data_IF_419938061083
#
_entry.id   IF_419938061083
#
_cell.length_a   1.000
_cell.length_b   1.000
_cell.length_c   1.000
_cell.angle_alpha   90.00
_cell.angle_beta   90.00
_cell.angle_gamma   90.00
#
_symmetry.space_group_name_H-M   'P 1'
#
loop_
_entity.id
_entity.type
_entity.pdbx_description
1 polymer ?
#
# COMPACT_ATOMS: atom_id res chain seq x y z
N UNK A 1 36.90 16.32 -21.98
CA UNK A 1 36.19 15.65 -21.37
C UNK A 1 34.97 15.93 -20.68
N UNK A 2 34.08 15.87 -20.88
CA UNK A 2 32.48 16.02 -20.11
C UNK A 2 32.85 15.51 -18.92
N UNK A 3 32.90 16.56 -17.84
CA UNK A 3 33.04 16.37 -16.33
C UNK A 3 31.37 16.28 -15.98
N UNK A 4 31.09 14.58 -16.13
CA UNK A 4 29.57 14.59 -15.71
C UNK A 4 29.22 14.72 -14.44
N UNK A 5 29.01 16.31 -14.01
CA UNK A 5 28.48 16.47 -12.45
C UNK A 5 28.25 15.34 -11.55
N UNK A 6 28.67 15.32 -10.72
CA UNK A 6 28.28 14.00 -9.70
C UNK A 6 26.78 13.73 -9.51
N UNK A 7 26.65 15.01 -9.21
CA UNK A 7 25.14 15.44 -9.12
C UNK A 7 23.81 14.88 -10.35
N UNK A 8 24.49 14.82 -11.70
CA UNK A 8 23.59 14.36 -12.59
C UNK A 8 23.77 12.88 -12.62
N UNK A 9 24.73 12.02 -12.19
CA UNK A 9 24.47 10.63 -12.01
C UNK A 9 23.25 10.82 -10.34
N UNK A 10 23.74 10.97 -9.16
CA UNK A 10 22.95 10.97 -8.64
C UNK A 10 21.52 11.45 -8.60
N UNK A 11 20.82 12.41 -9.42
CA UNK A 11 19.73 12.91 -9.78
C UNK A 11 19.10 11.53 -10.78
N UNK A 12 19.79 10.76 -11.56
CA UNK A 12 19.36 9.87 -12.74
C UNK A 12 19.07 9.14 -11.78
N UNK A 13 20.06 8.37 -10.56
CA UNK A 13 20.01 7.18 -9.59
C UNK A 13 19.01 7.47 -9.16
N UNK A 14 18.58 8.73 -8.73
CA UNK A 14 17.29 8.87 -7.48
C UNK A 14 16.47 8.72 -8.56
N UNK A 15 15.85 9.19 -9.77
CA UNK A 15 14.08 8.94 -10.16
C UNK A 15 14.46 7.41 -10.62
N UNK A 16 15.21 6.68 -10.86
CA UNK A 16 15.53 5.24 -11.15
C UNK A 16 14.83 4.48 -10.24
N UNK A 17 15.24 4.80 -9.01
CA UNK A 17 14.68 4.39 -7.38
C UNK A 17 13.26 4.99 -7.44
N UNK A 18 12.82 5.82 -7.81
CA UNK A 18 11.33 6.42 -7.45
C UNK A 18 10.41 5.66 -8.67
N UNK A 19 10.95 5.44 -9.60
CA UNK A 19 10.10 4.35 -10.66
C UNK A 19 10.28 2.94 -10.05
N UNK A 20 11.20 2.94 -10.26
CA UNK A 20 11.08 1.17 -9.17
C UNK A 20 10.48 1.43 -8.19
N UNK A 21 10.06 1.88 -7.21
CA UNK A 21 9.50 2.09 -6.31
C UNK A 21 7.75 2.25 -6.69
N UNK A 22 7.80 2.73 -7.32
CA UNK A 22 6.47 3.25 -7.77
C UNK A 22 6.10 1.39 -8.24
N UNK A 23 6.52 0.94 -9.30
CA UNK A 23 6.64 -0.03 -9.82
C UNK A 23 6.40 -1.40 -8.55
N UNK A 24 7.15 -1.40 -7.78
CA UNK A 24 7.00 -2.33 -6.50
C UNK A 24 6.02 -2.13 -5.71
N UNK A 25 5.63 -0.86 -5.17
CA UNK A 25 3.96 -0.51 -4.50
C UNK A 25 2.75 -0.86 -5.66
N UNK A 26 2.49 -0.74 -7.18
CA UNK A 26 1.82 -1.40 -7.67
C UNK A 26 1.46 -2.65 -8.18
N UNK A 27 2.89 -3.31 -8.28
CA UNK A 27 2.79 -4.68 -8.43
C UNK A 27 3.07 -5.73 -7.64
N UNK A 28 4.17 -5.70 -6.62
CA UNK A 28 4.11 -6.25 -5.33
C UNK A 28 2.86 -5.59 -4.36
N UNK A 29 2.64 -4.76 -4.42
CA UNK A 29 1.44 -4.07 -3.21
C UNK A 29 0.00 -4.62 -3.45
N UNK A 30 -0.05 -4.62 -4.74
CA UNK A 30 -1.53 -5.34 -5.84
C UNK A 30 -1.70 -6.56 -5.08
N UNK A 31 -0.50 -7.36 -5.53
CA UNK A 31 -0.63 -9.14 -5.22
C UNK A 31 -0.81 -9.16 -3.28
N UNK A 32 0.09 -8.28 -2.84
CA UNK A 32 0.01 -8.97 -1.25
C UNK A 32 -1.50 -8.33 -0.58
N UNK A 33 -1.70 -6.75 -1.05
CA UNK A 33 -3.44 -6.92 -0.74
C UNK A 33 -4.16 -7.42 -1.14
N UNK A 34 -4.13 -7.75 -2.41
CA UNK A 34 -5.72 -8.99 -3.00
C UNK A 34 -5.47 -10.39 -2.17
N UNK A 35 -3.97 -10.96 -1.57
CA UNK A 35 -4.29 -11.72 -0.56
C UNK A 35 -4.25 -11.42 0.24
N UNK A 36 -4.17 -10.47 1.26
CA UNK A 36 -4.43 -10.24 2.61
C UNK A 36 -6.12 -9.96 2.91
N UNK A 37 -6.77 -9.18 1.64
CA UNK A 37 -7.93 -8.92 1.72
C UNK A 37 -8.82 -10.55 1.55
N UNK A 38 -8.95 -10.87 0.01
CA UNK A 38 -9.36 -12.49 0.38
C UNK A 38 -8.97 -13.26 1.78
N UNK A 39 -8.06 -13.83 2.37
CA UNK A 39 -7.62 -14.31 3.69
C UNK A 39 -8.49 -13.83 4.84
N UNK A 40 -8.55 -12.13 5.05
CA UNK A 40 -9.58 -11.74 5.83
C UNK A 40 -10.38 -11.49 5.86
N UNK A 41 -10.93 -11.59 4.78
CA UNK A 41 -12.15 -11.42 4.08
C UNK A 41 -12.69 -13.07 4.62
N UNK A 42 -12.13 -14.26 3.67
CA UNK A 42 -12.62 -15.39 4.21
C UNK A 42 -13.12 -15.66 5.86
N UNK A 43 -11.78 -15.42 6.58
CA UNK A 43 -11.90 -16.07 7.81
C UNK A 43 -13.02 -15.09 8.29
N UNK A 44 -13.80 -13.66 8.22
CA UNK A 44 -14.46 -13.44 8.83
C UNK A 44 -15.86 -13.58 8.08
N UNK A 45 -16.13 -13.71 7.21
CA UNK A 45 -17.10 -14.28 6.29
C UNK A 45 -17.63 -15.49 7.24
N UNK A 46 -16.70 -16.78 7.26
CA UNK A 46 -16.48 -17.91 7.76
C UNK A 46 -17.20 -18.09 9.15
N UNK A 47 -16.78 -16.98 10.06
CA UNK A 47 -16.69 -17.15 11.37
C UNK A 47 -18.36 -16.63 11.75
N UNK A 48 -18.86 -15.22 10.35
CA UNK A 48 -19.77 -15.11 10.58
C UNK A 48 -20.75 -16.58 10.22
N UNK A 49 -20.54 -16.82 8.76
CA UNK A 49 -21.28 -17.97 8.53
C UNK A 49 -21.69 -19.44 9.68
N UNK A 50 -20.69 -19.52 10.64
CA UNK A 50 -20.80 -20.55 11.29
C UNK A 50 -21.64 -19.74 13.04
N UNK A 51 -21.63 -18.28 13.01
CA UNK A 51 -22.44 -18.18 14.16
C UNK A 51 -23.90 -18.42 13.57
N UNK A 52 -23.96 -17.79 12.64
CA UNK A 52 -25.66 -18.14 11.95
C UNK A 52 -25.89 -19.59 11.95
N UNK A 53 -25.29 -20.46 11.48
CA UNK A 53 -25.23 -22.10 11.35
C UNK A 53 -25.59 -22.17 13.14
N UNK A 54 -24.71 -21.53 14.06
CA UNK A 54 -25.11 -21.99 14.77
C UNK A 54 -26.13 -22.02 16.20
N UNK A 55 -26.65 -20.68 15.58
CA UNK A 55 -27.99 -19.83 16.43
C UNK A 55 -29.29 -21.07 16.29
N UNK A 56 -29.74 -20.98 17.49
CA UNK A 56 -30.84 -22.15 17.65
C UNK A 56 -31.94 -21.87 16.65
N UNK A 57 -32.37 -20.62 16.47
CA UNK A 57 -33.68 -20.04 15.47
C UNK A 57 -33.44 -20.20 14.29
N UNK A 58 -31.92 -20.68 13.64
CA UNK A 58 -31.99 -20.81 12.43
C UNK A 58 -31.90 -22.60 12.82
N UNK A 59 -31.63 -23.11 13.54
CA UNK A 59 -31.70 -24.76 13.38
C UNK A 59 -33.03 -25.22 13.86
N UNK A 60 -33.80 -24.55 14.64
CA UNK A 60 -35.44 -24.93 14.77
C UNK A 60 -36.16 -24.42 13.00
N UNK A 61 -36.17 -23.85 12.39
CA UNK A 61 -36.68 -22.94 11.70
C UNK A 61 -36.66 -23.78 10.27
N UNK A 62 -35.21 -24.56 10.00
CA UNK A 62 -35.22 -24.95 9.19
C UNK A 62 -36.33 -26.01 8.49
N UNK A 63 -36.71 -26.35 9.69
CA UNK A 63 -38.14 -27.25 9.17
C UNK A 63 -39.79 -27.11 8.91
N UNK A 64 -39.70 -25.34 9.50
CA UNK A 64 -41.04 -25.40 9.76
C UNK A 64 -41.51 -23.75 8.70
N UNK A 65 -42.87 -23.24 9.02
CA UNK A 65 -42.93 -22.26 8.10
C UNK A 65 -42.82 -20.61 8.68
N UNK A 66 -42.05 -20.74 9.22
CA UNK A 66 -41.30 -19.57 9.71
C UNK A 66 -39.93 -18.91 8.97
N UNK A 67 -39.76 -19.06 8.06
CA UNK A 67 -38.89 -18.46 7.33
C UNK A 67 -38.97 -17.08 6.97
N UNK A 68 -40.29 -16.88 6.93
CA UNK A 68 -39.86 -15.17 6.41
C UNK A 68 -39.52 -14.13 8.07
N UNK A 69 -39.47 -14.49 9.48
CA UNK A 69 -38.68 -14.23 9.73
C UNK A 69 -37.22 -14.56 9.74
N UNK A 70 -36.69 -14.76 9.53
CA UNK A 70 -35.37 -15.60 9.21
C UNK A 70 -35.02 -15.07 8.47
N UNK A 71 -35.75 -14.42 7.38
CA UNK A 71 -35.28 -13.84 5.90
C UNK A 71 -35.18 -12.37 6.58
N UNK A 72 -36.13 -11.76 6.97
CA UNK A 72 -35.87 -10.71 7.80
C UNK A 72 -34.61 -10.23 8.03
N UNK A 73 -34.10 -10.85 9.43
CA UNK A 73 -32.97 -10.89 10.37
C UNK A 73 -31.47 -11.34 8.98
N UNK A 74 -31.64 -11.98 8.12
CA UNK A 74 -30.32 -12.27 7.03
C UNK A 74 -30.28 -11.07 6.13
N UNK A 75 -31.61 -10.38 5.75
CA UNK A 75 -31.34 -9.52 5.27
C UNK A 75 -31.05 -8.13 5.72
N UNK A 76 -30.85 -7.58 7.15
CA UNK A 76 -29.74 -7.28 8.23
C UNK A 76 -28.30 -7.12 8.47
N UNK A 77 -28.04 -8.38 8.11
CA UNK A 77 -26.86 -8.63 8.15
C UNK A 77 -26.48 -8.69 6.51
N UNK A 78 -27.27 -9.29 5.78
CA UNK A 78 -26.72 -9.05 4.01
C UNK A 78 -26.30 -7.57 3.63
N UNK A 79 -27.39 -6.95 4.16
CA UNK A 79 -27.27 -5.40 3.83
C UNK A 79 -25.93 -4.64 4.53
N UNK A 80 -25.58 -4.65 5.86
CA UNK A 80 -24.60 -4.80 6.56
C UNK A 80 -23.35 -4.90 6.11
N UNK A 81 -23.03 -5.89 5.45
CA UNK A 81 -21.87 -6.63 5.23
C UNK A 81 -21.66 -6.70 3.47
N UNK A 82 -22.60 -6.10 2.37
CA UNK A 82 -22.71 -6.27 1.24
C UNK A 82 -22.29 -8.00 0.51
N UNK A 83 -23.09 -8.82 1.36
CA UNK A 83 -22.93 -9.51 1.17
C UNK A 83 -24.25 -10.72 0.81
N UNK A 84 -24.35 -11.66 -0.09
CA UNK A 84 -25.71 -12.58 -0.15
C UNK A 84 -25.13 -13.56 0.77
N UNK A 85 -26.57 -13.74 1.84
CA UNK A 85 -26.42 -15.34 2.34
C UNK A 85 -27.71 -15.96 2.07
N UNK A 86 -27.51 -17.45 2.38
CA UNK A 86 -28.13 -18.39 1.59
C UNK A 86 -28.45 -19.40 2.95
N UNK A 87 -29.32 -19.79 2.84
CA UNK A 87 -29.85 -21.20 3.35
C UNK A 87 -30.08 -22.12 2.98
N UNK A 88 -28.88 -23.38 2.53
CA UNK A 88 -29.25 -24.64 1.71
C UNK A 88 -29.54 -25.89 2.61
N UNK A 89 -30.57 -26.38 1.93
CA UNK A 89 -30.79 -27.66 2.99
C UNK A 89 -29.92 -29.01 2.68
N UNK A 90 -30.26 -30.11 3.09
CA UNK A 90 -29.34 -31.36 2.76
C UNK A 90 -29.18 -32.07 1.68
N UNK A 91 -30.30 -31.47 0.71
CA UNK A 91 -30.71 -31.52 -0.43
C UNK A 91 -29.66 -30.69 -1.23
N UNK A 92 -29.10 -29.92 -0.98
CA UNK A 92 -28.57 -28.89 -2.11
C UNK A 92 -29.51 -27.87 -2.56
N UNK A 93 -30.54 -27.65 -1.79
CA UNK A 93 -31.72 -26.48 -2.33
C UNK A 93 -31.39 -25.61 -1.91
N UNK A 94 -31.17 -24.29 -2.01
CA UNK A 94 -31.55 -22.88 -1.67
C UNK A 94 -32.76 -22.79 -1.15
N UNK A 95 -33.00 -22.56 0.49
CA UNK A 95 -34.34 -22.10 1.34
C UNK A 95 -34.58 -20.93 1.80
N UNK A 96 -33.78 -20.35 1.72
CA UNK A 96 -33.63 -19.11 2.28
C UNK A 96 -32.40 -18.04 1.31
N UNK A 97 -32.85 -16.72 0.84
CA UNK A 97 -32.10 -15.88 -0.12
C UNK A 97 -32.05 -14.58 0.49
N UNK A 98 -31.44 -13.75 0.58
CA UNK A 98 -31.11 -12.08 1.07
C UNK A 98 -31.21 -11.30 -0.09
N UNK A 99 -30.66 -12.57 -1.56
CA UNK A 99 -30.50 -11.79 -2.99
C UNK A 99 -32.08 -10.79 -3.36
N UNK A 100 -32.36 -9.87 -3.35
CA UNK A 100 -33.33 -8.83 -3.82
C UNK A 100 -34.19 -9.58 -5.26
N UNK A 101 -33.51 -9.69 -5.85
CA UNK A 101 -34.02 -10.51 -6.98
C UNK A 101 -34.63 -12.12 -7.09
N UNK A 102 -34.26 -12.93 -6.29
CA UNK A 102 -34.82 -14.02 -5.77
C UNK A 102 -35.97 -14.61 -4.35
N UNK A 103 -36.84 -14.74 -4.92
CA UNK A 103 -38.21 -15.00 -4.26
C UNK A 103 -37.93 -16.53 -4.29
N UNK A 104 -37.77 -17.02 -2.77
CA UNK A 104 -37.52 -18.26 -2.68
C UNK A 104 -39.26 -18.80 -2.08
N UNK A 105 -39.75 -18.83 -3.12
CA UNK A 105 -41.19 -19.35 -2.73
C UNK A 105 -41.42 -21.19 -2.86
N UNK A 106 -40.34 -21.63 -3.70
CA UNK A 106 -40.47 -23.16 -3.60
C UNK A 106 -38.48 -22.82 -3.49
N UNK A 107 -38.03 -23.91 -3.16
CA UNK A 107 -36.69 -24.17 -3.23
C UNK A 107 -36.01 -24.63 -3.80
N UNK A 108 -34.60 -23.96 -4.66
CA UNK A 108 -34.25 -23.71 -5.86
C UNK A 108 -32.77 -24.54 -6.01
N UNK A 109 -33.20 -25.43 -7.05
CA UNK A 109 -31.72 -26.99 -6.59
C UNK A 109 -30.46 -26.42 -6.58
N UNK A 110 -29.41 -26.30 -6.77
CA UNK A 110 -27.99 -26.07 -6.93
C UNK A 110 -27.65 -27.35 -7.48
N UNK A 111 -27.29 -27.32 -8.97
CA UNK A 111 -26.90 -27.99 -9.40
C UNK A 111 -25.22 -28.33 -9.21
N UNK A 112 -25.33 -30.26 -9.20
CA UNK A 112 -23.87 -30.79 -8.76
C UNK A 112 -23.84 -30.38 -7.06
N UNK A 113 -24.65 -29.98 -6.25
CA UNK A 113 -23.88 -29.22 -5.22
C UNK A 113 -23.54 -30.69 -4.17
N UNK A 114 -22.02 -30.26 -3.75
CA UNK A 114 -21.30 -31.21 -2.75
C UNK A 114 -20.67 -30.26 -2.17
N UNK A 115 -21.08 -30.60 -0.85
CA UNK A 115 -20.12 -29.84 0.29
C UNK A 115 -19.29 -30.48 0.72
N UNK A 116 -18.68 -32.22 -0.04
CA UNK A 116 -17.47 -32.52 0.12
C UNK A 116 -16.68 -32.20 -0.44
N UNK A 117 -16.78 -31.58 -1.35
CA UNK A 117 -15.92 -30.95 -2.63
C UNK A 117 -14.94 -29.59 -1.74
N UNK A 118 -15.46 -29.26 -0.69
CA UNK A 118 -14.86 -28.02 -0.27
C UNK A 118 -13.61 -28.62 1.16
N UNK A 119 -13.80 -29.60 1.06
CA UNK A 119 -13.04 -30.37 1.34
C UNK A 119 -12.19 -29.10 3.06
N UNK A 120 -10.43 -29.17 3.06
CA UNK A 120 -10.08 -28.54 3.86
C UNK A 120 -10.13 -27.15 3.78
N UNK A 121 -10.96 -26.59 2.60
CA UNK A 121 -10.80 -24.96 2.26
C UNK A 121 -12.26 -24.49 2.99
N UNK A 122 -12.13 -23.48 3.73
CA UNK A 122 -13.22 -23.56 4.52
C UNK A 122 -14.12 -22.08 3.42
N UNK A 123 -13.75 -21.62 2.32
CA UNK A 123 -13.81 -20.95 1.26
C UNK A 123 -13.37 -20.93 -0.34
N UNK A 124 -14.18 -20.53 -1.13
CA UNK A 124 -13.84 -20.65 -2.58
C UNK A 124 -14.05 -19.64 -3.39
N UNK A 125 -13.23 -19.40 -4.51
CA UNK A 125 -13.42 -18.02 -5.39
C UNK A 125 -14.18 -18.39 -6.60
N UNK A 126 -15.36 -18.19 -7.72
CA UNK A 126 -15.81 -18.64 -8.63
C UNK A 126 -17.33 -18.33 -8.50
N UNK A 127 -18.07 -18.94 -9.26
CA UNK A 127 -19.40 -18.72 -9.70
C UNK A 127 -20.41 -19.53 -8.78
N UNK A 128 -19.68 -19.83 -8.10
CA UNK A 128 -20.87 -20.73 -6.91
C UNK A 128 -21.61 -22.00 -7.74
N UNK A 129 -21.03 -22.84 -8.26
CA UNK A 129 -22.04 -23.94 -8.69
C UNK A 129 -22.97 -23.42 -10.10
N UNK A 130 -22.22 -22.37 -10.72
CA UNK A 130 -22.47 -21.69 -12.14
C UNK A 130 -24.03 -20.44 -12.06
N UNK A 131 -24.16 -20.50 -10.46
CA UNK A 131 -25.61 -19.30 -10.30
C UNK A 131 -24.98 -17.97 -10.18
N UNK A 132 -24.21 -17.91 -10.09
CA UNK A 132 -23.48 -16.36 -10.18
C UNK A 132 -23.22 -15.87 -11.47
N UNK A 133 -23.25 -14.65 -12.09
CA UNK A 133 -22.60 -14.44 -13.34
C UNK A 133 -21.20 -13.88 -13.08
N UNK A 134 -21.06 -13.26 -12.05
CA UNK A 134 -19.36 -12.92 -11.75
C UNK A 134 -18.76 -13.75 -10.45
N UNK A 135 -17.48 -13.41 -10.49
CA UNK A 135 -16.52 -14.63 -9.69
C UNK A 135 -17.20 -13.92 -7.84
N UNK A 136 -17.59 -14.69 -7.23
CA UNK A 136 -17.45 -14.34 -5.86
C UNK A 136 -17.04 -15.31 -4.88
N UNK A 137 -16.34 -14.70 -3.66
CA UNK A 137 -15.79 -15.11 -2.83
C UNK A 137 -17.32 -15.95 -1.53
N UNK A 138 -17.08 -17.31 -1.66
CA UNK A 138 -17.76 -17.97 -0.97
C UNK A 138 -17.35 -18.74 0.09
N UNK A 139 -18.24 -18.93 1.21
CA UNK A 139 -17.91 -19.77 2.38
C UNK A 139 -19.14 -20.42 2.93
N UNK A 140 -19.38 -21.81 3.29
CA UNK A 140 -20.61 -22.52 3.98
C UNK A 140 -19.82 -22.79 5.00
N UNK A 141 -20.84 -23.05 6.13
CA UNK A 141 -20.89 -23.58 7.17
C UNK A 141 -22.17 -24.57 7.20
N UNK A 142 -21.81 -25.66 8.21
CA UNK A 142 -22.84 -26.21 8.46
C UNK A 142 -24.06 -25.94 9.54
N UNK A 143 -25.14 -26.44 9.32
CA UNK A 143 -26.17 -26.28 10.09
C UNK A 143 -26.43 -27.85 10.88
N UNK A 144 -26.17 -28.11 12.14
CA UNK A 144 -26.13 -29.39 12.76
C UNK A 144 -26.85 -29.35 13.97
N UNK A 145 -28.04 -30.43 13.92
CA UNK A 145 -28.74 -30.55 15.18
C UNK A 145 -28.57 -32.15 14.95
N UNK A 146 -29.24 -32.93 16.60
CA UNK A 146 -28.69 -34.26 16.98
C UNK A 146 -27.81 -34.90 16.00
N UNK A 147 -26.44 -34.01 15.79
CA UNK A 147 -25.33 -35.07 15.39
C UNK A 147 -25.43 -35.06 13.67
N UNK A 148 -26.87 -34.67 13.04
CA UNK A 148 -26.97 -34.69 11.94
C UNK A 148 -26.60 -33.11 11.67
N UNK A 149 -26.23 -32.58 9.97
CA UNK A 149 -25.93 -31.96 9.31
C UNK A 149 -27.78 -31.75 8.36
N UNK A 150 -28.30 -31.13 9.19
CA UNK A 150 -29.41 -30.57 8.45
C UNK A 150 -29.50 -29.60 7.30
N UNK A 151 -28.46 -28.88 7.05
CA UNK A 151 -28.15 -27.89 5.77
C UNK A 151 -26.76 -26.99 6.12
N UNK A 152 -26.55 -26.04 5.48
CA UNK A 152 -25.80 -25.42 5.32
C UNK A 152 -26.30 -23.67 5.27
N UNK A 153 -25.26 -22.62 5.91
CA UNK A 153 -25.04 -21.29 5.64
C UNK A 153 -24.36 -21.21 4.74
N UNK A 154 -24.63 -20.96 3.30
CA UNK A 154 -23.16 -20.30 2.66
C UNK A 154 -23.36 -18.19 2.49
N UNK A 155 -21.92 -18.14 2.32
CA UNK A 155 -22.23 -16.09 2.50
C UNK A 155 -21.24 -15.87 1.59
N UNK A 156 -21.53 -15.40 0.26
CA UNK A 156 -21.12 -15.01 -0.78
C UNK A 156 -20.64 -13.06 -0.90
N UNK A 157 -19.55 -13.08 -1.07
CA UNK A 157 -18.93 -11.75 -1.43
C UNK A 157 -18.30 -11.79 -2.73
N UNK A 158 -18.95 -10.25 -3.36
CA UNK A 158 -18.85 -10.22 -4.96
C UNK A 158 -17.27 -9.37 -4.46
N UNK A 159 -16.12 -10.75 -5.80
CA UNK A 159 -15.21 -9.80 -5.86
C UNK A 159 -14.92 -8.44 -6.66
N UNK A 160 -16.05 -8.50 -6.95
CA UNK A 160 -15.89 -7.07 -7.89
C UNK A 160 -15.72 -5.73 -6.54
N UNK A 161 -16.41 -6.29 -5.13
CA UNK A 161 -16.08 -5.34 -4.37
C UNK A 161 -14.93 -5.26 -3.20
N UNK A 162 -14.32 -6.94 -3.49
CA UNK A 162 -13.10 -6.52 -3.20
C UNK A 162 -11.94 -5.89 -4.05
N UNK A 163 -11.68 -6.07 -5.14
CA UNK A 163 -11.24 -5.54 -6.21
C UNK A 163 -11.08 -3.78 -6.41
N UNK A 164 -12.37 -3.68 -5.59
CA UNK A 164 -12.62 -1.84 -5.52
C UNK A 164 -12.05 -1.50 -4.20
N UNK A 165 -12.28 -2.15 -3.16
CA UNK A 165 -11.47 -2.21 -2.24
C UNK A 165 -9.79 -2.23 -1.68
N UNK A 166 -9.22 -3.10 -2.79
CA UNK A 166 -7.78 -2.96 -2.92
C UNK A 166 -7.37 -1.74 -4.14
N UNK A 167 -8.06 -1.44 -4.82
CA UNK A 167 -7.90 -0.11 -5.63
C UNK A 167 -7.87 0.86 -4.90
N UNK A 168 -8.75 0.94 -4.11
CA UNK A 168 -8.83 2.32 -3.35
C UNK A 168 -7.61 2.15 -2.04
N UNK A 169 -7.26 1.39 -1.25
CA UNK A 169 -6.09 0.94 -0.85
C UNK A 169 -4.64 1.46 -1.26
N UNK A 170 -4.35 0.84 -2.45
CA UNK A 170 -3.65 0.99 -3.42
C UNK A 170 -3.42 2.51 -4.12
N UNK A 171 -4.55 3.10 -4.37
CA UNK A 171 -4.57 4.48 -4.38
C UNK A 171 -3.71 5.57 -3.13
N UNK A 172 -4.12 5.02 -1.81
CA UNK A 172 -4.27 5.54 -0.68
C UNK A 172 -2.23 5.53 -0.97
N UNK A 173 -1.98 4.05 -0.86
CA UNK A 173 -0.32 4.09 -0.33
C UNK A 173 0.72 4.82 -1.91
N UNK A 174 -0.18 5.18 -3.09
CA UNK A 174 0.48 5.94 -4.07
C UNK A 174 0.58 7.47 -3.85
N UNK A 175 -0.16 7.59 -2.96
CA UNK A 175 -0.28 8.85 -3.07
C UNK A 175 0.90 9.54 -1.54
N UNK A 176 0.83 8.28 -0.89
CA UNK A 176 1.63 8.21 0.61
C UNK A 176 3.09 8.46 -0.42
N UNK A 177 3.25 6.99 -0.88
CA UNK A 177 4.54 7.39 -1.63
C UNK A 177 4.97 8.75 -2.49
N UNK A 178 4.35 9.40 -3.49
CA UNK A 178 4.48 10.20 -4.25
C UNK A 178 4.94 11.78 -3.23
N UNK A 179 4.11 11.88 -2.28
CA UNK A 179 4.39 12.58 -0.91
C UNK A 179 5.66 12.87 -0.20
N UNK A 180 5.84 11.67 -0.05
CA UNK A 180 7.36 11.15 0.67
C UNK A 180 8.57 11.13 -0.40
N UNK A 181 8.00 11.45 -1.44
CA UNK A 181 8.81 11.22 -3.05
C UNK A 181 9.06 12.55 -3.05
N UNK A 182 8.31 13.14 -2.96
CA UNK A 182 8.23 14.65 -3.31
C UNK A 182 9.12 15.43 -2.04
N UNK A 183 8.84 14.91 -0.61
CA UNK A 183 9.49 15.53 0.87
C UNK A 183 10.89 15.65 0.28
N UNK A 184 11.34 13.94 -0.01
CA UNK A 184 12.83 13.75 -0.41
C UNK A 184 13.15 14.65 -1.22
N UNK A 185 12.38 14.84 -2.71
CA UNK A 185 13.10 15.81 -3.26
C UNK A 185 13.52 16.96 -2.91
N UNK A 186 12.54 17.77 -2.24
CA UNK A 186 12.87 18.98 -1.67
C UNK A 186 13.88 18.79 -1.06
N UNK A 187 14.62 17.98 0.17
CA UNK A 187 15.54 17.70 1.14
C UNK A 187 16.85 17.73 0.04
N UNK A 188 16.85 16.78 -1.13
CA UNK A 188 17.88 17.02 -2.38
C UNK A 188 18.17 18.34 -2.62
N UNK A 189 17.09 18.74 -3.01
CA UNK A 189 17.56 20.65 -3.54
C UNK A 189 18.19 21.40 -2.26
N UNK A 190 17.44 21.42 -1.02
CA UNK A 190 18.18 22.04 -0.34
C UNK A 190 19.32 21.70 0.38
N UNK A 191 20.11 20.53 0.16
CA UNK A 191 21.03 20.04 0.48
C UNK A 191 21.89 20.75 -0.84
N UNK A 192 21.85 20.45 -1.92
CA UNK A 192 22.76 21.10 -3.05
C UNK A 192 22.58 22.34 -2.92
N UNK A 193 21.47 23.26 -2.81
CA UNK A 193 21.47 24.93 -2.29
C UNK A 193 22.32 25.31 -1.11
N UNK A 194 22.24 24.51 -0.25
CA UNK A 194 22.77 24.92 1.25
C UNK A 194 24.48 24.57 1.54
N UNK A 195 24.40 23.31 0.96
CA UNK A 195 25.73 22.39 1.21
C UNK A 195 26.65 22.54 0.04
N UNK A 196 25.98 21.80 -0.86
CA UNK A 196 27.02 21.54 -2.15
C UNK A 196 27.55 22.77 -2.77
N UNK A 197 26.62 23.86 -2.88
CA UNK A 197 27.11 24.64 -3.96
C UNK A 197 28.30 25.44 -3.19
N UNK A 198 27.84 26.02 -1.76
CA UNK A 198 28.80 26.81 -1.05
C UNK A 198 30.01 25.91 -0.56
N UNK A 199 29.97 24.69 -0.17
CA UNK A 199 31.20 23.73 -0.34
C UNK A 199 32.23 24.06 -1.84
N UNK A 200 31.52 23.66 -3.08
CA UNK A 200 32.25 23.72 -3.99
C UNK A 200 32.79 25.18 -4.82
N UNK A 201 32.46 26.21 -3.67
CA UNK A 201 33.05 27.56 -4.13
C UNK A 201 33.96 27.40 -2.94
N UNK A 202 34.31 26.90 -1.85
CA UNK A 202 35.23 26.83 -0.95
C UNK A 202 36.76 26.11 -1.09
N UNK A 203 35.96 25.01 -2.12
CA UNK A 203 36.95 24.16 -2.73
C UNK A 203 37.76 24.82 -3.97
N UNK A 204 37.10 25.76 -4.63
CA UNK A 204 37.60 26.77 -5.91
C UNK A 204 38.67 27.55 -5.03
N UNK A 205 37.97 28.34 -4.05
CA UNK A 205 39.00 29.61 -3.64
C UNK A 205 40.17 28.84 -3.41
N UNK A 206 40.09 27.44 -2.33
CA UNK A 206 41.29 26.71 -2.29
C UNK A 206 42.25 26.32 -2.86
N UNK A 207 41.71 25.74 -4.35
CA UNK A 207 42.63 25.54 -5.69
C UNK A 207 43.48 27.13 -5.79
N UNK A 208 42.49 28.07 -5.85
CA UNK A 208 43.37 28.92 -6.30
C UNK A 208 44.44 30.06 -5.23
N UNK A 209 44.07 29.57 -4.10
CA UNK A 209 45.13 29.95 -3.00
C UNK A 209 46.24 28.89 -3.38
N UNK A 210 46.03 27.95 -3.89
CA UNK A 210 46.84 26.37 -3.92
C UNK A 210 48.12 26.71 -5.00
N UNK A 211 47.22 27.15 -6.25
CA UNK A 211 47.88 27.66 -7.15
C UNK A 211 48.55 28.86 -7.18
N UNK A 212 48.48 30.05 -6.20
CA UNK A 212 49.13 31.10 -5.85
C UNK A 212 48.30 32.36 -6.19
N UNK A 213 47.42 32.38 -6.17
CA UNK A 213 46.28 33.47 -6.86
C UNK A 213 46.02 33.70 -5.49
N UNK A 214 46.67 34.58 -4.50
CA UNK A 214 46.19 34.57 -3.08
C UNK A 214 45.28 35.70 -2.96
N UNK A 215 45.21 36.87 -4.50
CA UNK A 215 44.24 37.78 -4.58
C UNK A 215 42.51 37.50 -5.19
N UNK A 216 42.52 35.66 -4.82
CA UNK A 216 40.78 35.20 -5.37
C UNK A 216 40.47 35.74 -3.81
N UNK A 217 39.11 35.84 -4.22
CA UNK A 217 37.81 36.18 -2.68
C UNK A 217 37.00 35.12 -2.80
N UNK A 218 37.06 34.19 -1.96
CA UNK A 218 35.49 33.03 -2.01
C UNK A 218 34.44 34.10 -1.47
N UNK A 219 33.50 34.06 -2.66
CA UNK A 219 32.13 34.44 -1.88
C UNK A 219 31.48 33.32 -1.83
N UNK A 220 31.50 33.28 -0.17
CA UNK A 220 29.96 32.37 1.01
C UNK A 220 29.97 33.25 2.06
N UNK A 221 28.48 34.18 1.45
CA UNK A 221 27.87 35.21 2.48
C UNK A 221 26.94 34.14 3.52
N UNK A 222 27.07 33.19 3.47
CA UNK A 222 26.37 32.45 4.46
C UNK A 222 26.66 32.42 6.14
N UNK A 223 25.71 32.62 6.75
CA UNK A 223 26.07 32.82 8.53
C UNK A 223 26.44 31.69 9.17
N UNK A 224 26.83 30.19 8.82
CA UNK A 224 27.00 28.81 9.05
C UNK A 224 28.28 28.88 9.04
N UNK A 225 28.63 27.26 9.50
CA UNK A 225 30.07 27.19 8.92
C UNK A 225 30.59 27.25 7.91
N UNK A 226 29.95 27.36 6.99
CA UNK A 226 30.24 27.53 5.50
C UNK A 226 30.97 28.92 5.44
N UNK A 227 30.09 29.81 5.75
CA UNK A 227 30.52 31.33 5.98
C UNK A 227 31.74 31.64 7.21
N UNK A 228 32.04 30.53 8.19
CA UNK A 228 32.49 31.19 8.58
C UNK A 228 34.23 30.56 7.89
N UNK A 229 34.30 29.07 7.33
CA UNK A 229 34.99 28.36 6.27
C UNK A 229 35.64 29.11 5.71
N UNK A 230 34.83 29.90 4.75
CA UNK A 230 35.38 30.99 3.69
C UNK A 230 35.65 32.13 4.07
N UNK A 231 35.29 32.77 5.27
CA UNK A 231 35.88 34.13 5.98
C UNK A 231 37.13 33.56 6.56
N UNK A 232 37.33 32.46 6.90
CA UNK A 232 39.19 31.85 7.50
C UNK A 232 39.96 32.02 6.39
N UNK A 233 39.52 30.90 5.15
CA UNK A 233 40.35 30.92 4.26
C UNK A 233 40.69 31.87 3.48
N UNK A 234 40.00 33.02 3.43
CA UNK A 234 39.98 34.61 2.73
C UNK A 234 41.28 35.25 3.36
N UNK A 235 41.12 35.36 4.98
CA UNK A 235 41.86 35.48 6.10
C UNK A 235 43.24 35.19 5.96
N UNK A 236 43.31 33.89 6.16
CA UNK A 236 45.01 33.18 5.79
C UNK A 236 44.97 33.45 4.31
N UNK A 237 44.48 33.50 3.18
CA UNK A 237 44.56 34.01 2.16
C UNK A 237 45.33 35.62 2.19
N UNK A 238 45.06 36.35 2.71
CA UNK A 238 45.60 37.74 3.09
C UNK A 238 46.56 38.09 4.11
N UNK A 239 47.43 37.35 4.88
CA UNK A 239 48.26 36.98 5.64
C UNK A 239 49.02 36.60 4.54
N UNK A 240 48.97 35.45 4.16
CA UNK A 240 50.04 34.76 3.05
C UNK A 240 50.55 36.00 2.38
N UNK A 241 49.73 36.46 1.18
CA UNK A 241 49.96 37.54 0.39
C UNK A 241 50.51 38.87 1.08
N UNK A 242 50.35 39.49 2.22
CA UNK A 242 51.09 40.42 3.45
C UNK A 242 52.68 39.72 3.52
N UNK A 243 52.71 38.62 3.75
CA UNK A 243 54.29 37.98 4.46
C UNK A 243 54.73 37.80 2.45
N UNK A 244 54.33 37.06 1.57
CA UNK A 244 54.99 37.48 0.15
C UNK A 244 55.30 39.16 -0.06
N UNK A 245 54.60 39.81 0.55
CA UNK A 245 55.22 41.24 -0.15
C UNK A 245 55.96 41.65 0.99
N UNK A 246 56.55 41.44 2.31
CA UNK A 246 57.21 41.93 2.90
C UNK A 246 58.44 41.25 2.66
N UNK A 247 58.55 40.11 2.28
CA UNK A 247 59.86 39.10 1.67
C UNK A 247 60.00 39.55 0.39
N UNK A 248 59.52 40.17 -0.21
CA UNK A 248 59.68 40.74 -1.46
C UNK A 248 60.30 42.37 -1.19
N UNK A 249 59.53 43.15 -0.49
CA UNK A 249 60.35 43.87 -0.06
C UNK A 249 61.73 44.50 0.78
N UNK A 250 61.70 43.15 1.45
CA UNK A 250 62.60 43.26 2.24
C UNK A 250 64.10 42.53 0.99
N UNK A 251 64.26 41.28 0.45
CA UNK A 251 65.20 41.27 -0.59
C UNK A 251 65.07 42.41 -1.28
N UNK A 252 64.27 43.40 -2.07
CA UNK A 252 64.56 44.86 -3.09
C UNK A 252 65.12 45.87 -2.25
N UNK A 253 65.91 45.53 -1.14
CA UNK A 253 65.90 46.31 -0.17
C UNK A 253 67.52 46.09 -0.05
N UNK A 254 67.94 44.83 0.26
CA UNK A 254 69.67 44.49 0.42
C UNK A 254 70.40 44.39 -1.28
#
# INVERSE_FOLDING_TARGET
MKQHHLSTKFLRFYILIGILGFFLITLGGSYMVEKHLEHSLSAALYTEAHNIASNEAVKSNISSSTVDTLQEHLCAISDFQDAVLWIINSNGEIIVSTQKNIDVRDPIPLEEFDASKWGSNYYQIGKFYGFFKTDHLSVIAPITSDMETKGYVAIHYSMTNLYQSRSSILFIMQVIFLLCYAATSLLLWAYSHYIRKPLARIMKGASEYAGGNLAYKIDVTSDDEMGYLAKTLNYMSDELNKNGEYQRKFIANV
#
